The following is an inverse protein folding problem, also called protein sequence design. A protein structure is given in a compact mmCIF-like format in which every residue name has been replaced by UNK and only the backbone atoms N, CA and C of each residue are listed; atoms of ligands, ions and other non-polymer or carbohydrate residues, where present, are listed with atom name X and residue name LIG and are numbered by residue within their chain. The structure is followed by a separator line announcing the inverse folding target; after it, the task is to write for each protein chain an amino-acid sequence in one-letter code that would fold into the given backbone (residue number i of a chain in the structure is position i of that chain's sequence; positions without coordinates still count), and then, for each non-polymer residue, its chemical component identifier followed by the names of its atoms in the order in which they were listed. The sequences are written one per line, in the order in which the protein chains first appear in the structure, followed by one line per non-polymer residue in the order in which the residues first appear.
data_IF_891312570038
#
_entry.id   IF_891312570038
#
_cell.length_a   1.000
_cell.length_b   1.000
_cell.length_c   1.000
_cell.angle_alpha   90.00
_cell.angle_beta   90.00
_cell.angle_gamma   90.00
#
_symmetry.space_group_name_H-M   'P 1'
#
loop_
_entity.id
_entity.type
_entity.pdbx_description
1 polymer ?
#
# COMPACT_ATOMS: atom_id res chain seq x y z
N UNK A 1 8.69 15.44 12.07
CA UNK A 1 9.07 13.92 12.44
C UNK A 1 9.50 13.27 11.09
N UNK A 2 10.63 12.31 11.10
CA UNK A 2 11.20 12.04 9.84
C UNK A 2 9.95 10.80 9.53
N UNK A 3 10.00 10.81 7.85
CA UNK A 3 9.27 9.72 7.69
C UNK A 3 9.95 8.87 8.07
N UNK A 4 9.05 7.16 8.34
CA UNK A 4 9.33 5.86 8.57
C UNK A 4 8.26 5.14 8.47
N UNK A 5 8.63 4.14 8.08
CA UNK A 5 7.50 2.88 8.16
C UNK A 5 7.65 2.21 8.87
N UNK A 6 6.26 2.26 10.04
CA UNK A 6 6.19 2.16 10.93
C UNK A 6 5.92 0.27 10.90
N UNK A 7 5.13 0.22 9.83
CA UNK A 7 4.82 -1.19 9.58
C UNK A 7 5.11 -1.27 8.17
N UNK A 8 6.20 -2.39 7.71
CA UNK A 8 6.49 -2.45 6.22
C UNK A 8 5.94 -3.34 5.61
N UNK A 9 5.86 -3.31 4.81
CA UNK A 9 5.43 -3.98 3.45
C UNK A 9 5.82 -5.69 3.82
N UNK A 10 5.03 -6.80 4.08
CA UNK A 10 5.10 -7.91 4.47
C UNK A 10 4.53 -8.62 2.72
N UNK A 11 5.17 -9.44 2.88
CA UNK A 11 5.19 -10.70 1.78
C UNK A 11 3.60 -11.56 2.32
N UNK A 12 2.86 -11.90 1.17
CA UNK A 12 1.18 -12.07 1.70
C UNK A 12 1.14 -13.26 0.40
N UNK A 13 1.09 -14.50 0.97
CA UNK A 13 0.42 -15.29 0.43
C UNK A 13 -1.17 -15.60 0.06
N UNK A 14 -1.76 -15.37 -1.15
CA UNK A 14 -2.66 -15.77 -1.66
C UNK A 14 -3.52 -16.90 -2.44
N UNK A 15 -4.34 -17.13 -2.31
CA UNK A 15 -4.74 -18.30 -3.07
C UNK A 15 -5.73 -17.78 -4.14
N UNK A 16 -4.82 -18.40 -4.95
CA UNK A 16 -5.32 -18.18 -6.74
C UNK A 16 -7.31 -18.17 -6.91
N UNK A 17 -7.74 -17.00 -7.82
CA UNK A 17 -9.04 -16.41 -7.65
C UNK A 17 -9.19 -15.42 -6.65
N UNK A 18 -8.33 -15.30 -5.47
CA UNK A 18 -8.92 -14.47 -4.24
C UNK A 18 -8.16 -13.30 -4.54
N UNK A 19 -8.67 -12.01 -3.91
CA UNK A 19 -8.29 -10.72 -3.83
C UNK A 19 -7.28 -10.85 -2.87
N UNK A 20 -6.00 -9.91 -3.36
CA UNK A 20 -4.74 -9.77 -2.15
C UNK A 20 -5.55 -8.81 -1.08
N UNK A 21 -4.65 -8.30 0.15
CA UNK A 21 -4.76 -7.47 0.34
C UNK A 21 -3.04 -7.04 0.91
N UNK A 22 -2.51 -5.44 0.60
CA UNK A 22 -1.66 -5.47 1.02
C UNK A 22 -1.53 -3.73 1.75
N UNK A 23 -1.03 -3.92 2.85
CA UNK A 23 -1.09 -2.81 3.79
C UNK A 23 0.37 -2.61 4.65
N UNK A 24 0.91 -1.11 4.59
CA UNK A 24 1.46 -0.55 5.07
C UNK A 24 1.29 0.67 6.11
N UNK A 25 2.39 0.93 6.94
CA UNK A 25 1.95 2.05 8.00
C UNK A 25 3.30 3.29 7.48
N UNK A 26 3.20 4.02 7.85
CA UNK A 26 3.86 5.52 7.39
C UNK A 26 3.51 6.43 7.85
N UNK A 27 4.52 6.98 8.82
CA UNK A 27 4.28 8.10 9.76
C UNK A 27 5.46 9.36 9.00
N UNK A 28 5.11 10.48 9.27
CA UNK A 28 5.93 11.53 8.93
C UNK A 28 4.78 12.78 8.88
N UNK A 29 5.90 13.94 8.95
CA UNK A 29 5.35 15.24 8.95
C UNK A 29 6.43 16.18 7.94
N UNK A 30 5.93 16.21 6.76
CA UNK A 30 4.55 16.55 6.10
C UNK A 30 4.57 14.98 5.84
N UNK A 31 2.50 14.66 5.61
CA UNK A 31 1.84 13.35 4.94
C UNK A 31 2.81 12.56 3.87
N UNK A 32 3.29 11.91 4.06
CA UNK A 32 3.68 11.06 3.00
C UNK A 32 2.66 10.74 2.21
N UNK A 33 3.64 10.53 0.88
CA UNK A 33 2.78 10.22 -0.79
C UNK A 33 2.79 8.83 -0.90
N UNK A 34 2.29 7.93 -1.24
CA UNK A 34 2.51 6.53 -1.23
C UNK A 34 1.76 6.10 -2.52
N UNK A 35 2.68 5.17 -3.51
CA UNK A 35 2.82 4.79 -4.59
C UNK A 35 3.00 3.40 -4.74
N UNK A 36 1.77 2.86 -4.98
CA UNK A 36 2.05 1.09 -5.20
C UNK A 36 2.77 0.84 -6.70
N UNK A 37 3.79 0.15 -6.80
CA UNK A 37 4.52 -0.57 -7.92
C UNK A 37 4.17 -1.85 -7.60
N UNK A 38 3.83 -2.64 -9.22
CA UNK A 38 4.04 -3.92 -9.49
C UNK A 38 5.25 -4.06 -10.43
N UNK A 39 6.05 -4.60 -10.41
CA UNK A 39 7.14 -4.99 -11.57
C UNK A 39 7.16 -3.86 -12.37
N UNK A 40 7.86 -2.85 -11.26
CA UNK A 40 8.49 -1.57 -11.83
C UNK A 40 7.15 -0.37 -12.32
N UNK A 41 5.77 -0.93 -12.43
CA UNK A 41 4.39 -0.14 -13.05
C UNK A 41 3.82 0.51 -11.89
N UNK A 42 4.06 1.68 -12.06
CA UNK A 42 2.78 2.41 -10.96
C UNK A 42 1.64 1.86 -10.76
N UNK A 43 1.34 1.31 -9.81
CA UNK A 43 -0.57 0.68 -9.92
C UNK A 43 -1.43 2.28 -9.61
N UNK A 44 -2.50 2.11 -10.33
CA UNK A 44 -3.52 3.22 -10.14
C UNK A 44 -4.37 2.39 -9.32
N UNK A 45 -5.61 3.57 -8.99
CA UNK A 45 -6.83 2.93 -8.63
C UNK A 45 -7.89 2.71 -9.89
N UNK A 46 -8.30 1.53 -10.01
CA UNK A 46 -9.22 1.02 -11.15
C UNK A 46 -10.32 -0.19 -10.75
N UNK A 47 -10.78 -0.70 -11.24
CA UNK A 47 -11.97 -1.59 -10.91
C UNK A 47 -11.26 -2.90 -10.56
N UNK A 48 -9.98 -3.60 -10.85
CA UNK A 48 -9.05 -4.45 -11.02
C UNK A 48 -8.37 -4.58 -9.69
N UNK A 49 -8.56 -3.03 -8.52
CA UNK A 49 -7.05 -3.05 -7.62
C UNK A 49 -7.45 -1.42 -7.32
N UNK A 50 -7.95 -1.62 -6.24
CA UNK A 50 -8.36 -0.59 -5.06
C UNK A 50 -7.21 0.21 -4.50
N UNK A 51 -6.93 1.45 -4.41
CA UNK A 51 -5.67 1.96 -3.48
C UNK A 51 -6.31 2.68 -2.16
N UNK A 52 -6.43 2.66 -1.10
CA UNK A 52 -7.18 3.46 -0.42
C UNK A 52 -5.97 4.07 0.62
N UNK A 53 -5.84 5.38 1.56
CA UNK A 53 -4.98 5.65 2.47
C UNK A 53 -6.02 6.16 4.05
N UNK A 54 -6.12 5.65 4.70
CA UNK A 54 -6.47 6.22 5.89
C UNK A 54 -5.52 6.16 6.72
N UNK A 55 -5.16 7.70 7.38
CA UNK A 55 -4.57 8.52 8.06
C UNK A 55 -3.41 8.15 7.71
N UNK A 56 -2.38 7.50 8.62
CA UNK A 56 -0.99 6.66 8.51
C UNK A 56 -0.90 4.90 7.54
N UNK A 57 -1.96 4.35 7.53
CA UNK A 57 -2.28 3.11 7.01
C UNK A 57 -2.42 3.29 5.51
N UNK A 58 -1.64 2.79 4.75
CA UNK A 58 -2.15 2.56 3.04
C UNK A 58 -2.44 1.40 2.80
N UNK A 59 -3.29 1.28 2.11
CA UNK A 59 -4.22 -0.42 1.54
C UNK A 59 -4.29 -0.61 0.37
N UNK A 60 -3.88 -1.39 -0.60
CA UNK A 60 -3.60 -2.08 -2.07
C UNK A 60 -4.93 -3.10 -1.62
N UNK A 61 -5.80 -3.55 -2.46
CA UNK A 61 -6.49 -4.11 -2.49
C UNK A 61 -6.94 -5.05 -4.42
#
# INVERSE_FOLDING_TARGET
APLKFIQPLQDTDVINTQNGTLTCEIQGIPKANVKWFFNDIELKSTQKQSISSKQNIHTLT
#
